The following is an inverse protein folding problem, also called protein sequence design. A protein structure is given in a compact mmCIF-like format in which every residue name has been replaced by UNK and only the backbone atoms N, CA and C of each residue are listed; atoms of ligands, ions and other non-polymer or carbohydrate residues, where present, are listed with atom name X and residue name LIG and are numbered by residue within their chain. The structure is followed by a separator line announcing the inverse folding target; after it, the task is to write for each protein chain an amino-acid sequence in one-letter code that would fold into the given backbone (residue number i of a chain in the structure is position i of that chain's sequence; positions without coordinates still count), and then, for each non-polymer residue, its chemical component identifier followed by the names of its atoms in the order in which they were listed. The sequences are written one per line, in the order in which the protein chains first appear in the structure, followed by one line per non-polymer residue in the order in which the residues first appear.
data_IF_975371095816
#
_entry.id   IF_975371095816
#
_cell.length_a   1.000
_cell.length_b   1.000
_cell.length_c   1.000
_cell.angle_alpha   90.00
_cell.angle_beta   90.00
_cell.angle_gamma   90.00
#
_symmetry.space_group_name_H-M   'P 1'
#
loop_
_entity.id
_entity.type
_entity.pdbx_description
1 polymer ?
#
# COMPACT_ATOMS: atom_id res chain seq x y z
N UNK A 1 -21.05 68.78 -6.60
CA UNK A 1 -20.45 68.00 -6.54
C UNK A 1 -19.97 67.06 -5.18
N UNK A 2 -21.00 65.79 -5.34
CA UNK A 2 -20.67 64.67 -4.49
C UNK A 2 -19.40 64.02 -4.33
N UNK A 3 -18.66 64.41 -3.32
CA UNK A 3 -16.80 63.63 -3.63
C UNK A 3 -17.60 61.96 -3.55
N UNK A 4 -16.82 61.46 -3.98
CA UNK A 4 -16.46 59.70 -4.14
C UNK A 4 -16.39 59.11 -2.98
N UNK A 5 -15.82 59.34 -2.28
CA UNK A 5 -15.43 59.63 -0.98
C UNK A 5 -16.56 59.38 0.28
N UNK A 6 -17.10 60.26 0.07
CA UNK A 6 -18.49 60.01 0.78
C UNK A 6 -19.79 59.20 0.42
N UNK A 7 -20.13 58.86 -0.85
CA UNK A 7 -20.87 57.68 -1.62
C UNK A 7 -20.06 56.20 -1.05
N UNK A 8 -18.40 56.38 -1.06
CA UNK A 8 -18.23 54.68 -0.56
C UNK A 8 -17.91 54.55 0.72
N UNK A 9 -17.87 55.46 1.50
CA UNK A 9 -18.34 55.70 3.06
C UNK A 9 -19.88 55.22 3.56
N UNK A 10 -20.93 56.02 2.82
CA UNK A 10 -22.25 55.31 2.60
C UNK A 10 -22.64 54.19 2.45
N UNK A 11 -21.83 53.38 1.42
CA UNK A 11 -21.70 51.95 1.27
C UNK A 11 -21.06 51.03 2.11
N UNK A 12 -20.08 51.95 2.38
CA UNK A 12 -19.59 50.72 3.42
C UNK A 12 -20.22 50.57 4.78
N UNK A 13 -21.08 51.61 5.49
CA UNK A 13 -22.52 51.70 6.62
C UNK A 13 -23.25 50.96 6.08
N UNK A 14 -23.69 51.11 4.41
CA UNK A 14 -24.75 50.15 4.49
C UNK A 14 -24.65 48.74 4.64
N UNK A 15 -23.03 48.30 3.74
CA UNK A 15 -22.50 46.53 4.34
C UNK A 15 -22.53 46.09 5.99
N UNK A 16 -22.38 47.74 6.15
CA UNK A 16 -22.17 47.47 7.87
C UNK A 16 -23.45 46.78 8.18
N UNK A 17 -24.61 47.78 8.22
CA UNK A 17 -26.22 47.39 8.78
C UNK A 17 -26.18 46.12 8.37
N UNK A 18 -26.32 45.94 7.29
CA UNK A 18 -26.50 44.48 6.55
C UNK A 18 -25.65 43.09 6.86
N UNK A 19 -24.52 43.69 7.31
CA UNK A 19 -23.69 41.89 8.16
C UNK A 19 -24.40 42.31 9.68
N UNK A 20 -24.35 43.03 10.28
CA UNK A 20 -25.25 43.14 12.02
C UNK A 20 -26.28 42.97 12.01
N UNK A 21 -27.31 43.20 10.84
CA UNK A 21 -28.30 42.48 10.79
C UNK A 21 -29.25 41.44 10.70
N UNK A 22 -27.78 40.27 10.53
CA UNK A 22 -28.23 38.73 11.01
C UNK A 22 -27.90 38.14 12.00
N UNK A 23 -27.38 38.73 13.50
CA UNK A 23 -27.46 37.92 14.38
C UNK A 23 -28.31 38.51 15.28
N UNK A 24 -29.37 38.30 14.63
CA UNK A 24 -31.12 38.32 16.00
C UNK A 24 -30.99 36.58 16.49
N UNK A 25 -30.34 36.21 17.45
CA UNK A 25 -30.13 35.14 18.29
C UNK A 25 -29.66 35.94 19.38
N UNK A 26 -30.70 36.68 20.24
CA UNK A 26 -30.91 36.96 22.38
C UNK A 26 -29.51 36.47 22.77
N UNK A 27 -28.57 37.93 23.36
CA UNK A 27 -28.39 37.71 24.23
C UNK A 27 -27.52 39.59 24.85
N UNK A 28 -28.40 40.61 25.80
CA UNK A 28 -28.16 41.53 26.17
C UNK A 28 -26.96 42.93 25.90
N UNK A 29 -27.42 44.25 26.11
CA UNK A 29 -27.12 44.99 25.51
C UNK A 29 -25.90 45.52 26.13
N UNK A 30 -24.38 45.96 25.24
CA UNK A 30 -23.17 46.58 26.03
C UNK A 30 -22.93 47.68 24.78
N UNK A 31 -23.02 48.31 25.28
CA UNK A 31 -22.95 49.59 25.40
C UNK A 31 -21.21 49.94 24.53
N UNK A 32 -21.15 50.25 23.78
CA UNK A 32 -19.85 50.71 23.03
C UNK A 32 -20.15 51.37 21.54
N UNK A 33 -20.58 52.44 21.29
CA UNK A 33 -20.29 52.67 19.74
C UNK A 33 -18.44 52.75 19.15
N UNK A 34 -18.04 51.86 18.86
CA UNK A 34 -17.07 51.28 18.45
C UNK A 34 -17.33 52.07 16.70
N UNK A 35 -16.73 53.33 16.57
CA UNK A 35 -15.99 54.48 16.00
C UNK A 35 -15.07 54.17 14.80
N UNK A 36 -14.88 52.47 15.43
CA UNK A 36 -13.99 51.55 14.58
C UNK A 36 -14.27 51.63 13.37
N UNK A 37 -13.70 51.76 12.14
CA UNK A 37 -14.11 51.66 10.29
C UNK A 37 -13.98 50.33 10.43
N UNK A 38 -15.36 49.90 9.74
CA UNK A 38 -14.96 48.26 9.42
C UNK A 38 -13.74 47.50 8.73
N UNK A 39 -13.17 48.71 8.13
CA UNK A 39 -11.69 47.75 8.25
C UNK A 39 -10.43 48.01 9.19
N UNK A 40 -10.76 48.73 10.19
CA UNK A 40 -9.56 48.45 11.41
C UNK A 40 -9.85 47.43 12.24
N UNK A 41 -11.20 46.68 12.19
CA UNK A 41 -11.59 45.78 12.93
C UNK A 41 -11.09 44.06 11.79
N UNK A 42 -11.37 44.68 10.40
CA UNK A 42 -10.91 43.17 9.91
C UNK A 42 -9.36 43.46 9.99
N UNK A 43 -8.77 44.21 9.91
CA UNK A 43 -7.64 44.44 10.10
C UNK A 43 -6.62 43.50 11.03
N UNK A 44 -7.42 44.38 12.58
CA UNK A 44 -7.33 43.38 13.69
C UNK A 44 -7.68 42.17 13.94
N UNK A 45 -8.61 41.42 13.44
CA UNK A 45 -9.02 40.35 13.98
C UNK A 45 -8.01 39.34 12.64
N UNK A 46 -7.75 39.93 11.42
CA UNK A 46 -7.15 39.20 10.29
C UNK A 46 -5.77 39.00 11.10
N UNK A 47 -5.07 40.46 11.78
CA UNK A 47 -3.71 40.31 12.34
C UNK A 47 -3.90 39.37 13.88
N UNK A 48 -4.80 39.12 14.39
CA UNK A 48 -5.05 38.18 15.62
C UNK A 48 -4.96 36.69 14.90
N UNK A 49 -5.29 36.25 13.74
CA UNK A 49 -5.73 35.12 13.10
C UNK A 49 -4.58 34.50 12.59
N UNK A 50 -3.95 35.59 11.95
CA UNK A 50 -2.36 35.18 11.67
C UNK A 50 -1.39 35.18 12.96
N UNK A 51 -1.25 35.21 14.07
CA UNK A 51 -0.85 35.68 15.19
C UNK A 51 -1.38 33.83 15.56
N UNK A 52 -2.43 33.69 15.51
CA UNK A 52 -2.85 31.97 16.26
C UNK A 52 -2.49 30.98 14.89
N UNK A 53 -2.49 31.42 13.70
CA UNK A 53 -1.84 30.88 12.83
C UNK A 53 -0.29 29.99 13.20
N UNK A 54 0.49 31.41 13.47
CA UNK A 54 2.15 31.14 13.64
C UNK A 54 2.14 30.59 14.83
N UNK A 55 1.34 30.54 16.19
CA UNK A 55 1.49 30.74 17.33
C UNK A 55 1.32 28.93 17.88
N UNK A 56 0.26 28.36 17.26
CA UNK A 56 -0.50 27.01 17.57
C UNK A 56 0.45 26.12 17.19
N UNK A 57 0.91 24.72 17.81
CA UNK A 57 1.40 23.69 17.42
C UNK A 57 -0.22 22.67 17.21
N UNK A 58 0.13 22.00 15.61
CA UNK A 58 -0.74 21.51 14.83
C UNK A 58 -2.15 22.46 13.70
N UNK A 59 -1.73 23.27 13.65
CA UNK A 59 -2.14 24.74 12.66
C UNK A 59 -1.82 25.03 11.37
N UNK A 60 -0.91 23.60 10.72
CA UNK A 60 -0.66 23.31 9.17
C UNK A 60 -1.67 22.96 8.45
N UNK A 61 -2.53 22.16 8.77
CA UNK A 61 -3.76 22.24 8.27
C UNK A 61 -4.76 23.07 8.12
N UNK A 62 -5.14 23.97 9.06
CA UNK A 62 -5.36 25.19 8.91
C UNK A 62 -4.42 25.86 8.22
N UNK A 63 -3.21 26.46 8.19
CA UNK A 63 -2.64 26.72 7.17
C UNK A 63 -2.61 26.64 5.60
N UNK A 64 -2.78 25.51 5.31
CA UNK A 64 -2.92 24.78 4.17
C UNK A 64 -4.21 24.93 3.76
N UNK A 65 -5.23 25.12 4.67
CA UNK A 65 -7.01 24.97 4.44
C UNK A 65 -7.18 26.43 4.05
N UNK A 66 -6.25 27.80 4.49
CA UNK A 66 -6.50 28.90 4.55
C UNK A 66 -5.67 29.51 3.15
N UNK A 67 -4.52 28.50 2.45
CA UNK A 67 -4.07 28.84 1.56
C UNK A 67 -4.74 28.20 0.49
N UNK A 68 -5.23 27.06 0.30
CA UNK A 68 -6.09 26.56 -0.58
C UNK A 68 -7.82 27.00 -0.55
N UNK A 69 -8.05 27.86 0.14
CA UNK A 69 -9.10 28.54 0.42
C UNK A 69 -10.19 28.46 -0.75
N UNK A 70 -9.51 29.35 -1.97
CA UNK A 70 -10.22 29.40 -3.36
C UNK A 70 -9.87 28.99 -3.99
N UNK A 71 -9.15 27.60 -3.84
CA UNK A 71 -9.07 26.54 -4.96
C UNK A 71 -10.56 25.89 -4.28
N UNK A 72 -10.61 25.55 -3.03
CA UNK A 72 -11.88 24.99 -2.06
C UNK A 72 -13.46 25.70 -2.04
N UNK A 73 -13.00 27.14 -2.44
CA UNK A 73 -14.55 27.73 -2.59
C UNK A 73 -15.82 27.47 -3.38
N UNK A 74 -15.70 26.56 -4.54
CA UNK A 74 -16.52 26.00 -4.82
C UNK A 74 -16.97 25.18 -3.87
N UNK A 75 -16.86 24.16 -3.02
CA UNK A 75 -16.88 23.04 -2.46
C UNK A 75 -17.47 23.63 -0.90
N UNK A 76 -17.11 24.84 -0.75
CA UNK A 76 -17.45 25.88 0.92
C UNK A 76 -18.47 26.13 0.23
N UNK A 77 -18.91 27.19 -0.97
CA UNK A 77 -20.13 27.79 -1.33
C UNK A 77 -21.28 26.46 -1.60
N UNK A 78 -22.33 26.18 -1.30
CA UNK A 78 -22.72 25.08 -1.08
C UNK A 78 -23.88 26.10 -1.94
N UNK A 79 -24.63 26.39 -3.45
CA UNK A 79 -25.33 27.10 -3.97
C UNK A 79 -26.14 27.76 -3.12
N UNK A 80 -27.18 28.56 -3.64
CA UNK A 80 -28.14 29.16 -2.94
C UNK A 80 -29.22 27.95 -3.57
N UNK A 81 -29.36 26.81 -2.75
CA UNK A 81 -30.76 26.28 -3.29
C UNK A 81 -31.69 27.28 -3.11
N UNK A 82 -32.66 26.83 -4.12
CA UNK A 82 -33.35 28.07 -4.71
C UNK A 82 -34.61 27.48 -3.64
N UNK A 83 -35.00 28.79 -2.79
CA UNK A 83 -35.97 28.87 -1.62
C UNK A 83 -36.75 27.77 -1.82
N UNK A 84 -36.54 26.12 -1.35
CA UNK A 84 -37.05 24.91 -1.19
C UNK A 84 -36.33 24.36 -0.21
N UNK A 85 -36.18 25.10 0.99
CA UNK A 85 -35.50 24.42 1.88
C UNK A 85 -36.11 23.54 2.39
N UNK A 86 -35.53 21.84 2.28
CA UNK A 86 -36.29 21.19 3.29
C UNK A 86 -35.61 21.62 4.44
N UNK A 87 -35.92 22.29 5.57
CA UNK A 87 -35.38 22.18 6.99
C UNK A 87 -34.81 20.93 7.39
N UNK A 88 -33.86 21.34 7.86
CA UNK A 88 -32.75 20.11 8.90
C UNK A 88 -33.32 19.61 10.27
N UNK A 89 -35.22 19.39 9.72
CA UNK A 89 -36.03 18.75 10.54
C UNK A 89 -37.29 18.28 9.49
N UNK A 90 -36.36 17.74 8.17
CA UNK A 90 -37.58 17.41 7.11
C UNK A 90 -38.16 16.03 7.69
N UNK A 91 -38.90 15.66 8.56
CA UNK A 91 -39.59 14.55 8.99
C UNK A 91 -39.76 13.80 7.88
N UNK A 92 -39.33 12.39 8.05
CA UNK A 92 -39.80 11.56 6.63
C UNK A 92 -40.65 11.22 6.59
N UNK A 93 -41.95 11.82 7.33
CA UNK A 93 -43.14 11.83 6.59
C UNK A 93 -43.82 12.86 5.70
N UNK A 94 -42.66 14.07 5.70
CA UNK A 94 -43.62 15.29 4.41
C UNK A 94 -43.04 14.57 2.96
N UNK A 95 -42.57 13.36 2.74
CA UNK A 95 -42.84 12.70 1.55
C UNK A 95 -43.94 11.74 1.38
N UNK A 96 -44.52 12.33 -0.49
CA UNK A 96 -45.91 11.66 -0.50
C UNK A 96 -45.91 10.32 -0.64
N UNK A 97 -46.48 9.32 0.20
CA UNK A 97 -46.57 8.23 -0.01
C UNK A 97 -46.23 7.02 -1.44
N UNK A 98 -46.89 8.10 -2.18
CA UNK A 98 -46.09 7.68 -4.04
C UNK A 98 -44.59 7.85 -3.97
N UNK A 99 -44.34 8.68 -3.77
CA UNK A 99 -43.01 9.15 -3.69
C UNK A 99 -41.82 8.24 -3.05
N UNK A 100 -42.33 8.26 -2.00
CA UNK A 100 -41.69 6.72 -1.50
C UNK A 100 -41.38 5.67 -1.82
N UNK A 101 -42.59 4.63 -2.39
CA UNK A 101 -43.26 3.91 -3.33
C UNK A 101 -42.06 4.28 -4.25
N UNK A 102 -42.18 5.21 -5.03
CA UNK A 102 -40.98 5.25 -6.46
C UNK A 102 -40.01 4.97 -6.26
N UNK A 103 -39.18 5.75 -5.34
CA UNK A 103 -37.82 6.12 -4.49
C UNK A 103 -37.81 4.41 -4.28
N UNK A 104 -38.07 3.87 -3.38
CA UNK A 104 -38.06 2.14 -2.88
C UNK A 104 -37.87 1.38 -4.56
N UNK A 105 -38.37 1.38 -5.19
CA UNK A 105 -39.02 0.93 -6.64
C UNK A 105 -37.39 1.05 -7.20
N UNK A 106 -36.92 2.13 -7.44
CA UNK A 106 -35.91 2.83 -7.94
C UNK A 106 -34.77 2.12 -7.42
N UNK A 107 -34.76 2.46 -6.14
CA UNK A 107 -33.44 1.57 -5.27
C UNK A 107 -33.83 0.17 -5.23
N UNK A 108 -34.56 -0.54 -6.01
CA UNK A 108 -34.80 -1.90 -5.22
C UNK A 108 -33.65 -2.79 -5.62
N UNK A 109 -33.28 -2.23 -6.63
CA UNK A 109 -31.63 -3.37 -6.74
C UNK A 109 -30.53 -3.07 -5.88
N UNK A 110 -30.03 -2.07 -5.97
CA UNK A 110 -29.49 -1.60 -4.80
C UNK A 110 -29.75 -2.02 -3.26
N UNK A 111 -31.05 -1.81 -2.55
CA UNK A 111 -31.40 -2.52 -1.73
C UNK A 111 -31.04 -4.33 -1.45
N UNK A 112 -31.36 -4.79 -2.94
CA UNK A 112 -31.22 -6.36 -2.81
C UNK A 112 -29.82 -6.53 -2.98
N UNK A 113 -28.91 -5.94 -3.53
CA UNK A 113 -27.47 -6.14 -3.65
C UNK A 113 -26.84 -6.22 -2.10
N UNK A 114 -27.34 -4.54 -1.47
CA UNK A 114 -26.65 -4.44 -0.16
C UNK A 114 -27.17 -5.38 0.85
N UNK A 115 -28.81 -6.13 0.68
CA UNK A 115 -28.75 -7.46 1.71
C UNK A 115 -27.48 -8.42 1.11
N UNK A 116 -27.49 -8.70 0.21
CA UNK A 116 -26.67 -9.87 -0.35
C UNK A 116 -24.96 -9.88 0.31
N UNK A 117 -24.39 -8.67 -0.28
CA UNK A 117 -22.91 -8.27 0.38
C UNK A 117 -23.31 -8.17 2.19
N UNK A 118 -24.41 -7.61 2.69
CA UNK A 118 -24.40 -7.73 4.25
C UNK A 118 -24.80 -8.85 4.75
N UNK A 119 -25.65 -9.73 3.71
CA UNK A 119 -25.24 -11.47 4.50
C UNK A 119 -23.71 -11.61 3.74
N UNK A 120 -23.12 -11.84 2.97
CA UNK A 120 -21.76 -12.27 2.82
C UNK A 120 -21.00 -11.89 3.92
N UNK A 121 -20.60 -10.44 4.19
CA UNK A 121 -20.32 -9.77 5.50
C UNK A 121 -20.37 -10.97 6.38
N UNK A 122 -21.86 -10.96 7.03
CA UNK A 122 -22.21 -11.61 8.16
C UNK A 122 -21.49 -12.93 8.25
N UNK A 123 -21.25 -13.83 7.02
CA UNK A 123 -20.98 -14.72 6.76
C UNK A 123 -19.19 -15.18 6.98
N UNK A 124 -18.81 -14.18 6.35
CA UNK A 124 -17.00 -13.82 7.10
C UNK A 124 -16.90 -13.31 7.88
N UNK A 125 -17.52 -12.82 9.33
CA UNK A 125 -17.82 -12.26 10.14
C UNK A 125 -18.47 -14.29 11.16
N UNK A 126 -18.58 -14.41 10.84
CA UNK A 126 -19.01 -16.12 11.24
C UNK A 126 -18.12 -17.04 11.58
N UNK A 127 -17.28 -17.01 9.98
CA UNK A 127 -15.94 -17.31 9.68
C UNK A 127 -15.02 -16.85 10.42
N UNK A 128 -14.81 -15.31 11.12
CA UNK A 128 -14.08 -15.00 12.22
C UNK A 128 -12.89 -14.43 11.44
N UNK A 129 -13.26 -14.18 9.77
CA UNK A 129 -12.16 -13.22 8.82
C UNK A 129 -12.81 -11.69 9.11
N UNK A 130 -13.55 -10.95 9.89
CA UNK A 130 -13.31 -9.32 10.28
C UNK A 130 -12.16 -9.26 10.89
N UNK A 131 -11.18 -9.80 11.24
CA UNK A 131 -10.42 -9.10 12.35
C UNK A 131 -9.12 -9.47 11.47
N UNK A 132 -7.70 -10.54 12.80
CA UNK A 132 -6.63 -10.98 12.17
C UNK A 132 -7.28 -12.56 11.64
N UNK A 133 -8.05 -12.76 11.70
CA UNK A 133 -8.86 -14.24 11.97
C UNK A 133 -7.96 -15.42 12.92
N UNK A 134 -7.54 -16.57 12.63
CA UNK A 134 -6.92 -17.44 13.30
C UNK A 134 -5.08 -16.25 13.33
N UNK A 135 -5.05 -15.64 12.47
CA UNK A 135 -3.57 -15.39 13.17
C UNK A 135 -2.93 -14.94 14.00
N UNK A 136 -4.06 -14.45 15.05
CA UNK A 136 -3.86 -14.10 16.42
C UNK A 136 -2.91 -15.23 17.67
N UNK A 137 -3.88 -16.52 17.01
CA UNK A 137 -3.52 -17.77 17.74
C UNK A 137 -2.68 -18.35 17.09
N UNK A 138 -1.86 -18.18 16.27
CA UNK A 138 -0.69 -18.45 15.43
C UNK A 138 0.52 -17.64 15.73
N UNK A 139 0.30 -16.06 16.26
CA UNK A 139 1.48 -15.44 16.96
C UNK A 139 2.82 -16.35 17.55
N UNK A 140 2.34 -17.53 18.17
CA UNK A 140 3.24 -17.86 18.96
C UNK A 140 3.62 -19.03 17.98
N UNK A 141 2.93 -19.72 17.04
CA UNK A 141 3.89 -20.21 15.98
C UNK A 141 4.98 -19.88 15.28
N UNK A 142 5.03 -18.26 15.03
CA UNK A 142 5.90 -17.69 14.51
C UNK A 142 7.30 -17.83 14.91
N UNK A 143 7.14 -17.83 16.28
CA UNK A 143 8.26 -18.00 17.05
C UNK A 143 9.24 -19.44 17.12
N UNK A 144 7.93 -20.71 17.25
CA UNK A 144 8.28 -21.71 16.86
C UNK A 144 8.94 -21.83 15.17
N UNK A 145 8.26 -21.48 14.36
CA UNK A 145 8.86 -21.87 12.98
C UNK A 145 10.33 -20.53 13.01
N UNK A 146 10.30 -19.44 13.74
CA UNK A 146 11.62 -18.90 13.65
C UNK A 146 12.91 -19.96 14.16
N UNK A 147 12.65 -20.38 15.07
CA UNK A 147 13.39 -21.30 15.41
C UNK A 147 14.33 -22.73 14.95
N UNK A 148 12.73 -22.78 14.52
CA UNK A 148 12.77 -24.35 13.92
C UNK A 148 13.70 -24.40 12.19
N UNK A 149 13.87 -23.02 11.74
CA UNK A 149 14.18 -22.48 10.54
C UNK A 149 15.70 -22.36 11.15
N UNK A 150 16.22 -21.31 12.33
CA UNK A 150 17.75 -21.80 12.64
C UNK A 150 18.18 -22.61 13.18
N UNK A 151 17.55 -23.96 13.30
CA UNK A 151 17.65 -25.14 13.75
C UNK A 151 18.14 -26.17 12.53
N UNK A 152 17.37 -25.64 11.10
CA UNK A 152 17.46 -26.33 9.82
C UNK A 152 19.14 -25.78 9.51
N UNK A 153 18.97 -24.14 9.58
CA UNK A 153 20.62 -24.06 8.99
C UNK A 153 21.63 -24.71 9.13
N UNK A 154 22.34 -25.45 10.19
CA UNK A 154 23.20 -26.01 10.46
C UNK A 154 23.32 -27.59 10.37
N UNK A 155 21.74 -27.75 9.75
CA UNK A 155 21.61 -29.05 8.93
C UNK A 155 21.56 -29.04 7.61
N UNK A 156 21.19 -28.16 6.73
CA UNK A 156 21.53 -28.06 5.54
C UNK A 156 22.94 -27.86 5.09
N UNK A 157 24.29 -27.08 6.49
CA UNK A 157 25.56 -26.81 5.97
C UNK A 157 25.77 -28.21 6.26
N UNK A 158 25.19 -28.92 6.94
CA UNK A 158 26.09 -30.18 7.21
C UNK A 158 25.88 -31.40 5.59
N UNK A 159 24.62 -30.97 5.11
CA UNK A 159 24.30 -31.78 3.82
C UNK A 159 25.21 -31.50 2.61
N UNK A 160 25.49 -30.02 2.85
CA UNK A 160 26.01 -29.52 1.95
C UNK A 160 27.75 -29.48 1.80
N UNK A 161 28.49 -30.08 2.87
CA UNK A 161 29.52 -29.85 3.74
C UNK A 161 29.83 -31.88 3.06
N UNK A 162 28.77 -33.10 3.14
CA UNK A 162 28.95 -34.05 2.41
C UNK A 162 28.31 -34.06 1.30
N UNK A 163 28.24 -33.24 0.68
CA UNK A 163 27.88 -33.21 -1.04
C UNK A 163 29.07 -33.02 -1.84
N UNK A 164 29.89 -31.91 -0.99
CA UNK A 164 31.55 -31.58 -1.21
C UNK A 164 32.43 -32.84 -0.82
N UNK A 165 31.90 -33.59 0.06
CA UNK A 165 32.55 -34.36 0.59
C UNK A 165 33.07 -35.81 -0.63
N UNK A 166 31.35 -36.37 -0.65
CA UNK A 166 31.31 -37.87 -1.92
C UNK A 166 31.59 -36.77 -2.99
N UNK A 167 31.39 -36.30 -3.44
CA UNK A 167 31.75 -35.34 -4.73
C UNK A 167 33.63 -35.28 -5.37
N UNK A 168 34.08 -35.12 -4.02
CA UNK A 168 35.28 -35.02 -4.09
C UNK A 168 35.98 -36.45 -4.05
N UNK A 169 35.49 -37.31 -3.66
CA UNK A 169 35.94 -38.66 -3.16
C UNK A 169 35.34 -39.73 -5.06
N UNK A 170 34.28 -39.01 -5.84
CA UNK A 170 34.04 -39.76 -6.56
C UNK A 170 34.81 -39.04 -8.10
N UNK A 171 35.19 -37.71 -7.84
CA UNK A 171 36.25 -37.48 -8.61
C UNK A 171 37.54 -38.15 -8.58
N UNK A 172 38.03 -38.45 -7.61
CA UNK A 172 38.88 -39.08 -7.33
C UNK A 172 39.19 -40.76 -7.64
N UNK A 173 37.94 -41.37 -7.50
CA UNK A 173 37.88 -42.43 -8.28
C UNK A 173 37.47 -42.16 -9.35
N UNK A 174 37.03 -41.32 -9.87
CA UNK A 174 37.58 -41.03 -11.50
C UNK A 174 38.73 -40.82 -12.10
N UNK A 175 39.31 -40.19 -11.38
CA UNK A 175 40.75 -39.76 -12.12
C UNK A 175 41.96 -41.45 -11.65
N UNK A 176 41.62 -42.22 -10.60
CA UNK A 176 42.12 -43.03 -10.42
C UNK A 176 41.31 -44.27 -11.51
N UNK A 177 40.33 -44.77 -11.73
CA UNK A 177 39.91 -45.23 -12.64
C UNK A 177 40.99 -44.90 -14.16
N UNK A 178 40.62 -43.46 -14.10
CA UNK A 178 41.52 -43.24 -15.65
C UNK A 178 42.84 -43.71 -15.95
N UNK A 179 43.64 -43.27 -14.47
CA UNK A 179 45.23 -43.86 -14.48
C UNK A 179 45.13 -45.00 -14.58
N UNK A 180 44.18 -45.80 -13.90
CA UNK A 180 44.37 -47.62 -13.61
C UNK A 180 44.09 -47.94 -15.85
N UNK A 181 43.05 -47.20 -16.16
CA UNK A 181 42.85 -47.35 -17.92
C UNK A 181 44.06 -47.27 -19.27
N UNK A 182 44.80 -45.86 -18.46
CA UNK A 182 46.00 -45.49 -19.03
C UNK A 182 47.00 -46.70 -18.98
N UNK A 183 47.10 -47.45 -17.30
CA UNK A 183 48.08 -47.86 -17.54
C UNK A 183 47.76 -49.34 -17.90
N UNK A 184 46.60 -50.02 -17.91
CA UNK A 184 45.98 -51.11 -18.95
C UNK A 184 45.87 -50.93 -20.25
N UNK A 185 46.22 -49.27 -20.89
CA UNK A 185 46.62 -49.71 -22.45
C UNK A 185 48.04 -49.87 -22.49
N UNK A 186 48.72 -49.09 -21.69
CA UNK A 186 50.06 -49.10 -21.68
C UNK A 186 50.70 -50.66 -21.79
N UNK A 187 50.35 -51.12 -20.92
CA UNK A 187 50.51 -53.06 -20.61
C UNK A 187 50.43 -53.64 -21.77
N UNK A 188 48.67 -53.27 -22.40
CA UNK A 188 48.51 -54.32 -23.87
C UNK A 188 49.42 -53.60 -24.81
N UNK A 189 49.69 -52.76 -25.02
CA UNK A 189 50.97 -52.04 -26.19
C UNK A 189 52.22 -53.10 -25.88
N UNK A 190 52.95 -52.94 -25.15
CA UNK A 190 54.02 -52.96 -24.24
C UNK A 190 53.59 -55.20 -24.82
N UNK A 191 52.57 -55.72 -24.49
CA UNK A 191 52.44 -57.40 -24.54
C UNK A 191 52.25 -57.62 -25.81
N UNK A 192 51.92 -56.68 -26.81
CA UNK A 192 51.06 -56.91 -28.29
C UNK A 192 53.10 -56.29 -28.60
N UNK A 193 53.99 -55.55 -28.20
CA UNK A 193 55.05 -55.65 -28.77
C UNK A 193 55.66 -56.55 -28.75
N UNK A 194 55.78 -57.38 -27.49
CA UNK A 194 56.65 -58.08 -26.97
C UNK A 194 56.36 -59.56 -27.83
N UNK A 195 54.87 -59.85 -28.03
CA UNK A 195 54.24 -60.74 -29.20
C UNK A 195 54.82 -60.45 -30.60
N UNK A 196 54.58 -59.64 -30.69
CA UNK A 196 55.45 -59.08 -32.38
C UNK A 196 57.02 -59.66 -32.55
N UNK A 197 57.55 -58.93 -31.35
CA UNK A 197 59.04 -59.36 -31.44
C UNK A 197 59.04 -61.08 -31.24
N UNK A 198 58.10 -61.45 -30.17
CA UNK A 198 58.71 -63.11 -30.26
C UNK A 198 57.89 -64.05 -32.21
N UNK A 199 57.26 -63.44 -32.44
CA UNK A 199 56.61 -64.41 -33.28
C UNK A 199 57.59 -63.49 -34.88
N UNK A 200 58.53 -62.35 -34.97
CA UNK A 200 59.14 -62.01 -35.73
C UNK A 200 60.36 -63.38 -35.47
N UNK A 201 61.06 -63.38 -34.07
CA UNK A 201 62.00 -64.14 -33.69
C UNK A 201 61.43 -65.67 -33.85
N UNK A 202 60.52 -66.06 -33.87
CA UNK A 202 59.92 -67.55 -34.83
C UNK A 202 59.84 -67.90 -36.26
N UNK A 203 59.54 -66.67 -36.88
CA UNK A 203 59.82 -66.72 -38.16
C UNK A 203 61.19 -66.75 -38.53
N UNK A 204 62.14 -65.91 -38.00
CA UNK A 204 63.36 -66.11 -38.33
C UNK A 204 64.20 -67.20 -38.14
N UNK A 205 63.65 -68.21 -36.83
CA UNK A 205 64.03 -69.58 -36.61
C UNK A 205 63.81 -70.54 -37.34
N UNK A 206 62.35 -70.53 -37.88
CA UNK A 206 61.63 -71.50 -38.37
C UNK A 206 61.21 -71.12 -40.19
N UNK A 207 61.89 -70.54 -41.12
CA UNK A 207 61.61 -70.79 -42.73
C UNK A 207 60.73 -71.53 -42.78
N UNK A 208 60.78 -72.38 -43.01
CA UNK A 208 59.93 -73.72 -43.23
C UNK A 208 58.41 -73.80 -43.03
N UNK A 209 58.01 -72.89 -42.31
CA UNK A 209 56.56 -72.85 -41.54
C UNK A 209 55.73 -71.51 -42.87
N UNK A 210 56.68 -70.92 -43.63
CA UNK A 210 56.04 -69.95 -45.30
C UNK A 210 55.90 -70.98 -46.35
N UNK A 211 55.51 -71.72 -46.21
CA UNK A 211 54.43 -72.59 -47.25
C UNK A 211 53.13 -72.58 -46.96
N UNK A 212 52.60 -71.70 -47.69
CA UNK A 212 50.48 -72.35 -47.42
C UNK A 212 49.63 -70.96 -46.89
#
# INVERSE_FOLDING_TARGET
MSTPDLALDLRIRYLETLLTRSSTSTTAPTSASNTASLSRRVSQLASSLDLVLEAGPGTDALRKFVANYDLNEPLLTVPPVPFHHPSSSSNHDDLTPHSKVSLILEAEYEIRQLEWELRQIALLDDQGVVGAGELAQHQDLSTELARTKQDVKPVAASYQDLEHKTHNLLSRYYDYISTLSEVFVQWNDIVSEAEQEVTRIEKSRNPSLDIS
#
